data_IF_249756975143
#
_entry.id   IF_249756975143
#
_cell.length_a   1.000
_cell.length_b   1.000
_cell.length_c   1.000
_cell.angle_alpha   90.00
_cell.angle_beta   90.00
_cell.angle_gamma   90.00
#
_symmetry.space_group_name_H-M   'P 1'
#
loop_
_entity.id
_entity.type
_entity.pdbx_description
1 polymer ?
#
# COMPACT_ATOMS: atom_id res chain seq x y z
N UNK A 1 -16.36 6.62 -45.00
CA UNK A 1 -17.49 6.45 -44.22
C UNK A 1 -17.68 5.52 -43.41
N UNK A 2 -17.57 4.21 -43.59
CA UNK A 2 -18.06 3.24 -43.10
C UNK A 2 -17.23 2.73 -42.00
N UNK A 3 -15.83 2.74 -42.93
CA UNK A 3 -14.64 2.29 -41.98
C UNK A 3 -14.52 2.99 -40.36
N UNK A 4 -14.77 4.81 -40.16
CA UNK A 4 -14.72 5.59 -39.81
C UNK A 4 -15.28 5.07 -38.59
N UNK A 5 -16.86 5.09 -38.93
CA UNK A 5 -17.74 4.91 -38.27
C UNK A 5 -17.78 3.38 -37.65
N UNK A 6 -17.27 2.20 -38.11
CA UNK A 6 -17.07 1.24 -37.44
C UNK A 6 -15.84 1.23 -36.58
N UNK A 7 -14.87 2.26 -36.42
CA UNK A 7 -13.42 2.35 -35.89
C UNK A 7 -13.87 3.32 -34.37
N UNK A 8 -14.72 4.48 -34.95
CA UNK A 8 -15.58 5.09 -33.44
C UNK A 8 -16.12 4.38 -32.32
N UNK A 9 -16.85 3.50 -33.17
CA UNK A 9 -17.80 2.47 -32.35
C UNK A 9 -16.76 1.87 -31.30
N UNK A 10 -16.02 0.88 -31.57
CA UNK A 10 -15.19 0.04 -31.29
C UNK A 10 -14.19 0.71 -30.13
N UNK A 11 -13.90 1.99 -30.24
CA UNK A 11 -12.97 2.86 -29.37
C UNK A 11 -13.99 2.97 -28.16
N UNK A 12 -15.28 3.75 -28.61
CA UNK A 12 -16.65 3.40 -27.46
C UNK A 12 -16.53 2.71 -26.74
N UNK A 13 -16.93 1.31 -27.15
CA UNK A 13 -17.22 0.17 -26.46
C UNK A 13 -15.88 -0.11 -25.65
N UNK A 14 -14.65 -0.04 -26.00
CA UNK A 14 -13.33 -0.13 -25.59
C UNK A 14 -13.28 0.91 -24.36
N UNK A 15 -13.69 2.09 -24.58
CA UNK A 15 -13.70 3.20 -23.40
C UNK A 15 -14.96 2.73 -21.78
N UNK A 16 -15.90 2.41 -22.75
CA UNK A 16 -16.95 1.91 -21.63
C UNK A 16 -16.73 1.05 -20.70
N UNK A 17 -16.00 -0.28 -20.96
CA UNK A 17 -15.64 -1.42 -20.89
C UNK A 17 -14.50 -1.03 -19.94
N UNK A 18 -13.63 -0.55 -20.37
CA UNK A 18 -12.39 -0.04 -19.60
C UNK A 18 -13.31 0.68 -17.89
N UNK A 19 -13.97 2.10 -18.01
CA UNK A 19 -14.77 2.35 -16.97
C UNK A 19 -15.24 1.61 -16.32
N UNK A 20 -15.91 0.53 -16.79
CA UNK A 20 -16.85 -0.86 -16.12
C UNK A 20 -15.53 -1.36 -15.43
N UNK A 21 -14.79 -1.75 -15.88
CA UNK A 21 -13.83 -2.53 -15.57
C UNK A 21 -13.17 -1.75 -14.24
N UNK A 22 -12.39 -0.43 -14.02
CA UNK A 22 -12.11 0.28 -13.18
C UNK A 22 -12.83 0.48 -12.06
N UNK A 23 -13.72 0.90 -12.52
CA UNK A 23 -15.27 0.73 -11.57
C UNK A 23 -15.30 -0.69 -10.26
N UNK A 24 -14.95 -1.58 -11.32
CA UNK A 24 -15.31 -3.04 -10.41
C UNK A 24 -14.08 -3.45 -9.96
N UNK A 25 -12.36 -2.82 -10.21
CA UNK A 25 -11.60 -3.17 -9.33
C UNK A 25 -11.70 -2.15 -7.85
N UNK A 26 -12.05 -0.97 -8.35
CA UNK A 26 -11.58 -0.04 -7.34
C UNK A 26 -12.85 -0.41 -6.36
N UNK A 27 -13.91 -0.99 -6.53
CA UNK A 27 -14.77 -1.31 -5.37
C UNK A 27 -14.40 -2.96 -4.54
N UNK A 28 -13.69 -3.74 -5.57
CA UNK A 28 -13.17 -4.93 -4.61
C UNK A 28 -11.90 -4.24 -4.26
N UNK A 29 -10.84 -3.46 -4.47
CA UNK A 29 -10.12 -2.60 -3.49
C UNK A 29 -10.66 -1.97 -2.46
N UNK A 30 -11.66 -1.48 -2.44
CA UNK A 30 -12.17 -0.91 -1.37
C UNK A 30 -12.82 -1.79 -0.49
N UNK A 31 -13.37 -2.67 -0.68
CA UNK A 31 -14.04 -3.93 0.10
C UNK A 31 -12.83 -4.63 0.98
N UNK A 32 -12.08 -5.01 -0.50
CA UNK A 32 -10.60 -6.03 0.64
C UNK A 32 -10.06 -5.01 1.51
N UNK A 33 -9.91 -3.95 1.37
CA UNK A 33 -9.73 -2.56 2.57
C UNK A 33 -10.25 -2.56 3.28
N UNK A 34 -11.85 -2.79 3.68
CA UNK A 34 -12.87 -2.45 4.54
C UNK A 34 -12.61 -4.04 5.09
N UNK A 35 -13.04 -4.92 4.64
CA UNK A 35 -13.02 -6.05 5.75
C UNK A 35 -11.55 -6.65 6.11
N UNK A 36 -10.56 -6.87 5.57
CA UNK A 36 -9.50 -6.73 6.17
C UNK A 36 -8.92 -5.38 7.06
N UNK A 37 -9.36 -4.36 7.45
CA UNK A 37 -8.51 -3.30 7.83
C UNK A 37 -8.44 -3.36 9.39
N UNK A 38 -9.05 -4.22 10.27
CA UNK A 38 -8.90 -4.82 11.33
C UNK A 38 -8.21 -5.59 11.66
N UNK A 39 -8.08 -6.61 10.66
CA UNK A 39 -6.79 -7.48 10.77
C UNK A 39 -5.35 -7.07 10.42
N UNK A 40 -5.54 -6.37 9.53
CA UNK A 40 -4.31 -5.91 9.20
C UNK A 40 -3.86 -4.54 10.25
N UNK A 41 -4.69 -4.30 11.21
CA UNK A 41 -4.38 -3.48 12.29
C UNK A 41 -3.57 -4.39 13.33
N UNK A 42 -3.89 -5.36 13.89
CA UNK A 42 -3.46 -6.14 14.43
C UNK A 42 -1.98 -7.02 14.35
N UNK A 43 -2.32 -7.42 12.79
CA UNK A 43 -1.07 -8.14 12.23
C UNK A 43 -0.01 -6.76 12.26
N UNK A 44 -0.32 -5.24 11.90
CA UNK A 44 0.68 -4.49 12.65
C UNK A 44 1.23 -4.44 13.62
N UNK A 45 0.34 -4.88 14.40
CA UNK A 45 0.55 -4.55 16.09
C UNK A 45 1.52 -5.63 16.25
N UNK A 46 1.41 -6.79 15.72
CA UNK A 46 1.93 -8.28 15.92
C UNK A 46 3.41 -7.88 15.78
N UNK A 47 3.64 -7.19 14.32
CA UNK A 47 4.83 -7.04 13.78
C UNK A 47 5.53 -6.33 14.18
N UNK A 48 5.11 -5.34 14.67
CA UNK A 48 5.70 -4.03 15.57
C UNK A 48 6.29 -4.60 16.64
N UNK A 49 5.65 -5.09 17.96
CA UNK A 49 6.10 -5.73 18.66
C UNK A 49 7.14 -6.43 18.36
N UNK A 50 7.33 -7.99 17.43
CA UNK A 50 7.89 -8.85 17.42
C UNK A 50 8.95 -7.92 16.91
N UNK A 51 8.96 -7.24 15.80
CA UNK A 51 10.04 -6.74 15.31
C UNK A 51 10.85 -5.50 16.24
N UNK A 52 10.08 -4.89 17.26
CA UNK A 52 11.01 -4.05 18.26
C UNK A 52 11.53 -5.03 19.25
N UNK A 53 10.97 -6.54 19.84
CA UNK A 53 11.61 -7.06 20.51
C UNK A 53 13.18 -8.04 20.23
N UNK A 54 12.56 -8.18 19.05
CA UNK A 54 14.31 -8.86 18.23
C UNK A 54 15.12 -7.36 18.05
N UNK A 55 14.83 -6.59 17.63
CA UNK A 55 16.06 -5.95 17.43
C UNK A 55 16.36 -5.15 18.81
N UNK A 56 15.75 -5.26 19.91
CA UNK A 56 16.51 -5.26 21.20
C UNK A 56 16.92 -6.19 21.82
N UNK A 57 16.64 -7.32 21.44
CA UNK A 57 17.22 -8.61 22.05
C UNK A 57 18.53 -8.49 20.85
N UNK A 58 18.83 -8.37 20.11
CA UNK A 58 20.01 -8.25 19.31
C UNK A 58 21.31 -7.15 20.10
N UNK A 59 20.12 -5.88 20.72
CA UNK A 59 21.33 -4.76 20.83
C UNK A 59 21.72 -5.63 22.20
N UNK A 60 20.89 -6.39 22.70
CA UNK A 60 21.71 -7.05 24.70
C UNK A 60 22.56 -8.25 23.99
N UNK A 61 22.35 -8.64 23.12
CA UNK A 61 23.73 -9.72 22.87
C UNK A 61 24.85 -8.72 22.51
N UNK A 62 24.57 -7.91 21.16
CA UNK A 62 26.21 -7.59 20.94
C UNK A 62 26.26 -6.56 21.76
N UNK A 63 26.16 -5.87 23.11
CA UNK A 63 26.88 -4.74 24.21
C UNK A 63 27.19 -5.74 24.78
N UNK A 64 26.77 -7.24 25.50
CA UNK A 64 27.59 -8.36 25.60
C UNK A 64 26.62 -8.51 27.16
N UNK A 65 25.92 -8.16 27.46
CA UNK A 65 24.80 -8.15 28.40
C UNK A 65 23.85 -9.73 28.75
N UNK A 66 23.89 -10.00 27.49
CA UNK A 66 23.21 -11.45 26.91
C UNK A 66 24.45 -12.30 26.62
N UNK A 67 24.40 -13.49 26.90
CA UNK A 67 25.21 -14.67 26.03
C UNK A 67 24.26 -15.60 25.25
N UNK A 68 24.23 -15.63 24.05
CA UNK A 68 23.30 -16.70 23.38
C UNK A 68 23.93 -17.60 22.44
N UNK A 69 23.85 -18.60 21.82
CA UNK A 69 24.39 -19.62 20.44
C UNK A 69 23.99 -18.49 18.95
N UNK A 70 25.21 -19.18 18.75
CA UNK A 70 24.87 -18.15 17.36
C UNK A 70 24.00 -18.73 16.24
N UNK A 71 23.50 -19.55 16.61
CA UNK A 71 22.07 -19.97 15.84
C UNK A 71 21.13 -19.60 15.98
N UNK A 72 20.45 -19.38 17.47
CA UNK A 72 19.28 -18.38 17.82
C UNK A 72 19.24 -17.38 17.43
N UNK A 73 20.68 -16.55 17.28
CA UNK A 73 20.74 -14.94 16.60
C UNK A 73 20.31 -15.23 15.26
N UNK A 74 20.92 -16.12 14.66
CA UNK A 74 20.79 -16.35 13.15
C UNK A 74 18.76 -16.68 12.96
N UNK A 75 18.17 -17.59 13.48
CA UNK A 75 16.94 -17.99 13.97
C UNK A 75 16.35 -16.30 13.80
N UNK A 76 16.25 -15.42 14.90
CA UNK A 76 16.12 -14.44 15.05
C UNK A 76 16.09 -13.14 13.86
N UNK A 77 16.98 -13.39 13.82
CA UNK A 77 17.00 -12.29 12.41
C UNK A 77 16.57 -12.66 11.39
N UNK A 78 16.47 -14.13 10.66
CA UNK A 78 15.36 -14.77 9.70
C UNK A 78 14.37 -14.47 10.10
N UNK A 79 13.65 -14.46 11.16
CA UNK A 79 12.14 -14.25 11.74
C UNK A 79 11.88 -13.00 11.29
N UNK A 80 12.80 -12.14 11.99
CA UNK A 80 12.31 -10.84 11.81
C UNK A 80 12.42 -9.93 10.60
N UNK A 81 13.61 -10.39 9.59
CA UNK A 81 13.45 -10.52 7.81
C UNK A 81 12.32 -10.74 7.71
N UNK A 82 11.65 -11.78 7.72
CA UNK A 82 10.36 -12.38 7.23
C UNK A 82 9.13 -11.51 7.75
N UNK A 83 9.09 -10.72 8.84
CA UNK A 83 8.13 -10.16 9.10
C UNK A 83 8.35 -8.71 8.62
N UNK A 84 9.30 -7.85 8.40
CA UNK A 84 9.39 -6.81 7.69
C UNK A 84 9.02 -7.06 6.21
N UNK A 85 9.60 -8.05 5.74
CA UNK A 85 9.36 -8.28 4.16
C UNK A 85 7.88 -8.58 3.91
N UNK A 86 7.04 -9.17 4.67
CA UNK A 86 5.38 -8.95 4.83
C UNK A 86 4.93 -7.87 4.58
N UNK A 87 5.51 -6.73 5.55
CA UNK A 87 4.87 -5.64 5.81
C UNK A 87 5.00 -4.11 4.36
N UNK A 88 6.62 -4.36 4.02
CA UNK A 88 7.14 -4.32 2.47
C UNK A 88 6.23 -4.51 1.71
N UNK A 89 6.10 -6.17 1.63
CA UNK A 89 5.15 -5.98 -0.01
C UNK A 89 4.11 -6.19 0.27
N UNK A 90 2.80 -6.21 1.17
CA UNK A 90 2.14 -5.38 1.60
C UNK A 90 1.80 -3.67 0.90
N UNK A 91 2.76 -2.99 1.39
CA UNK A 91 2.42 -1.89 1.49
C UNK A 91 2.75 -1.38 0.22
N UNK A 92 3.90 -2.18 -0.68
CA UNK A 92 4.22 -2.10 -2.27
C UNK A 92 3.23 -2.53 -3.25
N UNK A 93 2.42 -3.45 -2.68
CA UNK A 93 0.75 -4.03 -3.31
C UNK A 93 -0.07 -3.07 -3.40
N UNK A 94 -0.46 -2.37 -2.23
CA UNK A 94 -1.36 -1.34 -1.86
C UNK A 94 -0.96 0.44 -2.76
N UNK A 95 0.32 0.30 -2.74
CA UNK A 95 0.83 1.51 -3.16
C UNK A 95 0.18 1.40 -4.51
N UNK A 96 1.24 0.57 -5.19
CA UNK A 96 1.10 0.15 -6.82
C UNK A 96 -0.38 0.34 -7.64
N UNK A 97 -1.29 -0.51 -6.73
CA UNK A 97 -2.62 -0.49 -7.13
C UNK A 97 -3.22 1.23 -7.02
N UNK A 98 -2.76 1.83 -5.89
CA UNK A 98 -3.65 3.54 -6.24
C UNK A 98 -2.79 4.29 -6.80
N UNK A 99 -1.70 4.15 -7.25
CA UNK A 99 -0.55 4.14 -8.04
C UNK A 99 -1.29 4.23 -9.45
N UNK A 100 -1.22 3.04 -10.17
CA UNK A 100 -1.96 2.72 -11.26
C UNK A 100 -3.62 2.89 -11.30
N UNK A 101 -4.41 2.90 -10.30
CA UNK A 101 -5.70 3.88 -10.55
C UNK A 101 -5.61 5.15 -10.86
N UNK A 102 -4.32 5.87 -9.91
CA UNK A 102 -4.00 7.28 -10.71
C UNK A 102 -3.66 7.47 -12.04
N UNK A 103 -2.87 6.83 -12.31
CA UNK A 103 -2.37 6.90 -13.70
C UNK A 103 -3.25 7.19 -14.92
N UNK A 104 -3.88 5.89 -14.77
CA UNK A 104 -5.41 5.94 -15.32
C UNK A 104 -5.99 6.94 -15.36
N UNK A 105 -5.98 8.04 -14.69
CA UNK A 105 -6.81 9.11 -14.73
C UNK A 105 -5.67 10.19 -15.60
N UNK A 106 -4.67 10.38 -15.34
CA UNK A 106 -3.29 11.10 -15.88
C UNK A 106 -3.29 10.57 -17.17
N UNK A 107 -3.99 9.43 -17.66
CA UNK A 107 -3.82 9.05 -19.25
C UNK A 107 -4.85 9.67 -20.03
N UNK A 108 -6.53 9.41 -18.73
CA UNK A 108 -7.72 10.07 -19.65
C UNK A 108 -7.78 11.63 -19.71
N UNK A 109 -6.87 11.97 -19.16
CA UNK A 109 -7.26 13.90 -19.27
C UNK A 109 -6.22 14.24 -20.20
N UNK A 110 -5.32 13.54 -20.68
CA UNK A 110 -4.61 13.87 -21.81
C UNK A 110 -5.05 13.36 -22.67
N UNK A 111 -5.85 12.43 -23.05
CA UNK A 111 -6.98 12.67 -24.39
C UNK A 111 -8.31 13.66 -24.31
N UNK A 112 -8.71 14.26 -23.25
CA UNK A 112 -10.03 15.30 -23.36
C UNK A 112 -9.33 16.13 -24.18
N UNK A 113 -8.37 16.83 -24.08
CA UNK A 113 -7.93 18.31 -24.99
C UNK A 113 -7.86 17.43 -26.27
N UNK A 114 -8.00 16.38 -26.75
CA UNK A 114 -7.77 16.53 -28.32
C UNK A 114 -8.94 16.19 -29.24
N UNK A 115 -10.18 15.34 -28.30
CA UNK A 115 -11.51 15.46 -28.94
C UNK A 115 -12.38 15.80 -29.47
N UNK A 116 -12.44 15.58 -30.73
CA UNK A 116 -13.69 16.49 -31.22
C UNK A 116 -15.16 15.95 -31.22
N UNK A 117 -15.41 14.67 -31.11
CA UNK A 117 -16.04 13.96 -31.24
C UNK A 117 -17.61 13.98 -29.55
N UNK A 118 -18.30 14.73 -29.59
CA UNK A 118 -18.56 15.20 -28.52
C UNK A 118 -19.80 13.90 -27.55
N UNK A 119 -20.00 12.81 -28.63
CA UNK A 119 -20.49 11.36 -27.12
C UNK A 119 -18.82 11.22 -27.00
N UNK A 120 -17.62 10.98 -27.61
CA UNK A 120 -16.70 10.18 -26.85
C UNK A 120 -15.98 11.55 -26.10
N UNK A 121 -16.15 12.53 -26.07
CA UNK A 121 -15.81 13.93 -24.84
C UNK A 121 -16.69 12.90 -23.79
N UNK A 122 -17.76 13.11 -23.89
CA UNK A 122 -18.58 13.19 -22.51
C UNK A 122 -18.19 11.71 -22.17
N UNK A 123 -18.35 10.58 -22.88
CA UNK A 123 -17.96 8.89 -21.98
C UNK A 123 -16.23 9.45 -21.41
N UNK A 124 -15.63 10.13 -22.00
CA UNK A 124 -14.40 10.43 -21.09
C UNK A 124 -14.43 11.12 -19.92
N UNK A 125 -15.40 12.57 -19.85
CA UNK A 125 -15.33 13.37 -19.02
C UNK A 125 -16.21 12.01 -17.45
N UNK A 126 -16.76 11.35 -18.26
CA UNK A 126 -17.93 10.41 -17.09
C UNK A 126 -16.97 9.62 -16.13
N UNK A 127 -16.09 9.40 -17.20
CA UNK A 127 -14.85 8.25 -17.13
C UNK A 127 -13.52 9.05 -15.97
N UNK A 128 -13.61 9.99 -15.85
CA UNK A 128 -12.70 11.39 -15.40
C UNK A 128 -13.16 11.35 -14.21
N UNK A 129 -14.12 11.79 -14.20
CA UNK A 129 -15.42 12.64 -12.95
C UNK A 129 -15.40 11.07 -12.08
N UNK A 130 -15.54 9.48 -12.74
CA UNK A 130 -15.92 8.40 -11.92
C UNK A 130 -14.58 8.12 -11.12
N UNK A 131 -13.16 8.42 -11.60
CA UNK A 131 -11.70 7.81 -10.94
C UNK A 131 -11.94 8.58 -10.07
N UNK A 132 -12.17 10.10 -10.49
CA UNK A 132 -11.73 11.17 -9.09
C UNK A 132 -13.16 10.99 -8.11
N UNK A 133 -14.34 10.52 -7.95
CA UNK A 133 -15.00 10.43 -6.94
C UNK A 133 -14.52 9.02 -6.34
N UNK A 134 -14.29 8.37 -7.07
CA UNK A 134 -13.70 6.94 -6.55
C UNK A 134 -12.35 6.73 -6.73
N UNK A 135 -11.45 7.41 -6.13
CA UNK A 135 -10.20 7.17 -5.83
C UNK A 135 -10.19 6.01 -4.93
N UNK A 136 -8.53 5.29 -5.18
CA UNK A 136 -8.81 3.91 -4.02
C UNK A 136 -7.32 4.50 -3.82
N UNK A 137 -7.60 4.58 -2.39
CA UNK A 137 -6.09 4.29 -1.42
C UNK A 137 -6.75 3.72 -0.27
N UNK A 138 -6.08 2.41 0.17
CA UNK A 138 -5.92 1.46 1.07
C UNK A 138 -5.44 2.50 2.57
N UNK A 139 -6.43 1.71 3.62
CA UNK A 139 -6.13 2.69 5.21
C UNK A 139 -6.36 1.44 5.95
N UNK A 140 -5.38 1.26 7.09
CA UNK A 140 -5.90 0.22 8.21
C UNK A 140 -6.74 0.66 8.98
N UNK A 141 -8.53 1.21 8.83
CA UNK A 141 -9.29 1.65 9.56
C UNK A 141 -9.35 3.06 9.80
N UNK A 142 -8.86 3.86 8.67
CA UNK A 142 -8.64 5.08 9.03
C UNK A 142 -7.60 5.83 9.90
N UNK A 143 -6.76 5.08 10.98
CA UNK A 143 -5.42 4.90 11.51
C UNK A 143 -4.14 5.44 10.70
N UNK A 144 -4.04 4.64 10.36
CA UNK A 144 -3.02 4.20 9.05
C UNK A 144 -3.19 4.56 7.62
N UNK A 145 -2.96 5.04 7.22
CA UNK A 145 -2.57 5.16 5.12
C UNK A 145 -1.74 4.38 4.78
N UNK A 146 -1.67 3.15 3.85
CA UNK A 146 -1.12 2.15 3.75
C UNK A 146 -0.54 2.74 2.23
N UNK A 147 0.54 3.28 2.06
CA UNK A 147 1.53 3.78 1.14
C UNK A 147 2.83 3.98 1.40
N UNK A 148 3.74 4.27 0.62
CA UNK A 148 5.27 4.07 0.38
C UNK A 148 5.60 4.21 2.13
N UNK A 149 4.81 5.66 2.67
CA UNK A 149 5.33 6.35 3.89
C UNK A 149 5.63 5.43 5.25
N UNK A 150 4.60 4.37 5.34
CA UNK A 150 4.34 3.54 6.24
C UNK A 150 5.36 2.93 6.49
N UNK A 151 5.73 2.39 5.84
CA UNK A 151 7.44 1.58 5.89
C UNK A 151 8.33 2.42 6.85
N UNK A 152 8.44 3.37 6.26
CA UNK A 152 9.30 4.51 7.36
C UNK A 152 8.88 4.77 8.39
N UNK A 153 8.05 4.83 8.75
CA UNK A 153 6.94 5.22 9.68
C UNK A 153 6.59 3.87 10.91
N UNK A 154 6.88 2.44 10.15
CA UNK A 154 7.08 1.92 11.21
C UNK A 154 8.34 1.60 11.66
N UNK A 155 9.55 1.63 10.66
CA UNK A 155 10.88 1.98 11.31
C UNK A 155 11.50 2.63 12.42
N UNK A 156 10.33 4.03 12.17
CA UNK A 156 11.06 5.01 12.94
C UNK A 156 10.83 4.58 14.17
N UNK A 157 9.24 4.47 14.41
CA UNK A 157 8.70 3.75 15.45
C UNK A 157 9.32 3.08 16.50
N UNK A 158 9.94 1.64 15.76
CA UNK A 158 10.65 0.69 16.02
C UNK A 158 11.71 1.31 16.76
N UNK A 159 12.62 1.89 15.72
CA UNK A 159 13.51 3.07 16.21
C UNK A 159 13.67 3.62 17.71
N UNK A 160 12.50 4.34 17.90
CA UNK A 160 12.04 5.10 18.84
C UNK A 160 11.78 4.25 20.16
N UNK A 161 11.07 3.52 20.23
CA UNK A 161 10.61 2.48 21.52
C UNK A 161 12.08 1.55 21.55
N UNK A 162 12.89 1.00 20.54
CA UNK A 162 13.93 0.27 20.49
C UNK A 162 14.92 1.45 21.48
N UNK A 163 15.37 2.48 21.18
CA UNK A 163 15.90 3.32 22.35
C UNK A 163 15.39 4.11 23.62
N UNK A 164 14.22 3.97 23.66
CA UNK A 164 13.37 4.12 25.37
C UNK A 164 13.63 2.99 25.72
N UNK A 165 13.80 1.51 25.11
CA UNK A 165 14.10 0.25 26.09
C UNK A 165 15.32 0.11 26.29
N UNK A 166 16.64 0.55 25.78
CA UNK A 166 17.94 0.79 25.91
C UNK A 166 18.34 1.83 27.29
N UNK A 167 16.84 2.85 26.93
CA UNK A 167 17.15 4.22 28.34
C UNK A 167 16.66 3.60 29.46
N UNK A 168 15.62 2.58 28.88
CA UNK A 168 15.22 2.24 30.38
C UNK A 168 16.20 1.35 31.20
N UNK A 169 16.20 0.88 30.50
CA UNK A 169 17.67 -0.77 30.75
C UNK A 169 18.44 -0.53 31.79
N UNK A 170 19.33 1.05 30.81
CA UNK A 170 20.84 1.15 31.68
C UNK A 170 20.41 2.00 32.86
N UNK A 171 19.13 2.89 33.11
CA UNK A 171 18.36 3.30 34.17
C UNK A 171 18.83 2.63 35.31
N UNK A 172 18.32 1.28 34.99
CA UNK A 172 17.85 0.22 36.31
C UNK A 172 18.93 -0.41 36.59
N UNK A 173 19.84 -0.25 36.01
CA UNK A 173 21.41 -1.10 36.05
C UNK A 173 22.45 0.15 37.27
#
# INVERSE_FOLDING_TARGET
MINYKNHKENIMHLMQTLRHLHLEITRIGRQINSDYCVQFLFELAVHFTVVTSNVYYLYCVFSGHITVNNEKVIAMAVWGSIYLLKIILINWLCTSASIEAYKTSEILQSFEGSIIDNDMKEEIHQFTQQIVLNSLNFSACGFFSIDNSLTGKFCTTVTTYVVILIQMNTIVT
#
